data_IF_104603610453
#
_entry.id   IF_104603610453
#
_cell.length_a   1.000
_cell.length_b   1.000
_cell.length_c   1.000
_cell.angle_alpha   90.00
_cell.angle_beta   90.00
_cell.angle_gamma   90.00
#
_symmetry.space_group_name_H-M   'P 1'
#
loop_
_entity.id
_entity.type
_entity.pdbx_description
1 polymer ?
#
# COMPACT_ATOMS: atom_id res chain seq x y z
N UNK A 1 -5.17 19.15 -4.88
CA UNK A 1 -4.31 20.81 -4.87
C UNK A 1 -3.94 20.39 -3.28
N UNK A 2 -2.36 21.16 -3.46
CA UNK A 2 -1.99 21.06 -2.03
C UNK A 2 -2.61 21.84 -0.76
N UNK A 3 -2.98 21.12 0.50
CA UNK A 3 -4.01 21.84 1.65
C UNK A 3 -2.87 22.01 2.64
N UNK A 4 -2.53 23.04 3.11
CA UNK A 4 -2.00 23.08 4.12
C UNK A 4 -2.03 23.31 5.52
N UNK A 5 -3.95 23.30 5.66
CA UNK A 5 -4.62 23.02 6.92
C UNK A 5 -4.31 21.59 7.12
N UNK A 6 -4.01 20.35 6.77
CA UNK A 6 -3.12 19.28 6.85
C UNK A 6 -2.01 19.20 7.57
N UNK A 7 -1.42 20.38 7.70
CA UNK A 7 -0.06 20.18 8.48
C UNK A 7 -0.93 20.63 10.65
N UNK A 8 -2.03 21.87 9.85
CA UNK A 8 -2.03 22.36 11.54
C UNK A 8 -2.75 21.23 12.44
N UNK A 9 -3.94 20.43 11.62
CA UNK A 9 -4.60 19.14 12.14
C UNK A 9 -3.48 18.03 12.66
N UNK A 10 -3.02 17.86 11.85
CA UNK A 10 -1.48 16.97 11.81
C UNK A 10 -0.72 17.22 13.20
N UNK A 11 -0.83 18.57 13.97
CA UNK A 11 0.12 19.11 15.17
C UNK A 11 -0.81 18.65 16.14
N UNK A 12 -2.03 18.96 15.81
CA UNK A 12 -3.52 18.61 17.01
C UNK A 12 -3.31 17.37 17.33
N UNK A 13 -3.85 16.64 16.17
CA UNK A 13 -4.02 15.17 16.41
C UNK A 13 -2.93 14.47 17.36
N UNK A 14 -1.48 14.78 17.15
CA UNK A 14 -0.16 14.24 17.74
C UNK A 14 0.25 14.92 18.60
N UNK A 15 -0.77 15.74 19.43
CA UNK A 15 -0.33 16.62 20.39
C UNK A 15 1.31 17.63 20.26
N UNK A 16 2.00 17.89 18.96
CA UNK A 16 3.34 18.01 18.61
C UNK A 16 3.45 19.75 18.51
N UNK A 17 3.90 20.56 18.89
CA UNK A 17 4.50 22.04 19.00
C UNK A 17 5.03 22.34 17.65
N UNK A 18 4.10 23.42 17.53
CA UNK A 18 4.76 24.17 16.09
C UNK A 18 5.60 24.62 16.48
N UNK A 19 6.45 25.12 16.85
CA UNK A 19 7.95 25.19 17.20
C UNK A 19 8.56 23.98 16.85
N UNK A 20 8.38 22.85 17.32
CA UNK A 20 9.18 21.67 16.77
C UNK A 20 9.13 21.50 15.62
N UNK A 21 8.28 21.80 14.65
CA UNK A 21 8.53 22.08 13.25
C UNK A 21 9.08 22.87 12.55
N UNK A 22 8.71 24.23 13.18
CA UNK A 22 9.69 24.91 12.59
C UNK A 22 11.13 24.77 13.09
N UNK A 23 11.61 24.84 13.82
CA UNK A 23 12.78 24.40 14.17
C UNK A 23 13.64 23.07 13.15
N UNK A 24 12.68 22.00 13.24
CA UNK A 24 13.18 21.10 12.37
C UNK A 24 13.37 21.79 10.69
N UNK A 25 12.47 22.12 10.64
CA UNK A 25 12.53 22.89 9.05
C UNK A 25 13.85 23.67 8.72
N UNK A 26 14.14 24.53 9.80
CA UNK A 26 15.30 25.55 9.70
C UNK A 26 14.53 26.52 8.76
N UNK A 27 13.10 27.48 9.33
CA UNK A 27 12.10 28.19 8.96
C UNK A 27 11.89 28.89 9.85
N UNK A 28 11.16 30.06 9.20
CA UNK A 28 10.72 31.34 10.30
C UNK A 28 8.96 30.75 10.57
N UNK A 29 8.81 31.17 11.76
CA UNK A 29 7.04 31.33 12.01
C UNK A 29 6.14 31.32 11.21
N UNK A 30 6.64 32.65 10.46
CA UNK A 30 5.90 33.17 9.37
C UNK A 30 5.98 32.51 8.06
N UNK A 31 7.06 32.25 8.04
CA UNK A 31 6.83 31.07 6.32
C UNK A 31 5.96 29.91 6.68
N UNK A 32 6.05 29.08 7.86
CA UNK A 32 4.97 28.33 8.38
C UNK A 32 3.46 28.29 7.82
N UNK A 33 3.17 29.70 8.53
CA UNK A 33 2.11 30.47 8.52
C UNK A 33 1.73 30.76 7.42
N UNK A 34 2.36 31.12 6.68
CA UNK A 34 2.56 31.27 4.73
C UNK A 34 1.82 30.14 4.22
N UNK A 35 2.50 29.04 4.62
CA UNK A 35 2.60 27.54 3.46
C UNK A 35 0.72 27.02 4.17
N UNK A 36 0.93 26.93 5.15
CA UNK A 36 -0.32 26.60 6.06
C UNK A 36 -1.70 27.46 5.51
N UNK A 37 -1.84 28.20 5.41
CA UNK A 37 -2.70 29.49 4.76
C UNK A 37 -3.04 29.12 3.05
N UNK A 38 -2.02 29.63 2.55
CA UNK A 38 -2.74 29.38 0.95
C UNK A 38 -1.09 29.38 -0.03
N UNK A 39 -0.32 28.77 1.10
CA UNK A 39 0.83 28.38 -0.03
C UNK A 39 1.28 27.22 -0.97
N UNK A 40 2.12 27.78 -2.27
CA UNK A 40 2.46 26.33 -3.04
C UNK A 40 3.69 26.58 -2.44
N UNK A 41 4.29 25.33 -1.21
CA UNK A 41 5.56 24.89 -0.76
C UNK A 41 6.73 24.50 -2.11
N UNK A 42 7.77 25.23 -2.22
CA UNK A 42 8.65 24.17 -3.18
C UNK A 42 8.90 22.44 -2.41
N UNK A 43 9.23 21.65 -3.65
CA UNK A 43 9.18 20.37 -2.93
C UNK A 43 10.34 20.05 -2.04
N UNK A 44 11.40 20.57 -1.79
CA UNK A 44 12.35 20.70 -0.57
C UNK A 44 11.61 21.18 0.49
N UNK A 45 10.95 22.15 1.02
CA UNK A 45 10.34 22.69 1.85
C UNK A 45 9.00 21.96 2.35
N UNK A 46 8.62 21.12 1.42
CA UNK A 46 7.43 20.03 1.28
C UNK A 46 7.82 18.60 1.63
N UNK A 47 8.47 18.07 1.50
CA UNK A 47 10.07 17.11 1.77
C UNK A 47 10.39 17.02 3.49
N UNK A 48 10.52 17.88 3.77
CA UNK A 48 10.77 18.30 5.24
C UNK A 48 9.83 18.14 5.95
N UNK A 49 8.19 18.89 5.46
CA UNK A 49 7.42 17.99 6.10
C UNK A 49 6.83 16.99 6.60
N UNK A 50 6.76 15.92 5.00
CA UNK A 50 6.76 15.04 5.24
C UNK A 50 7.43 14.50 6.29
N UNK A 51 8.54 14.47 5.89
CA UNK A 51 10.03 13.45 7.07
C UNK A 51 9.71 13.83 8.54
N UNK A 52 9.23 14.87 8.39
CA UNK A 52 9.03 15.51 9.86
C UNK A 52 7.79 14.43 10.31
N UNK A 53 6.66 14.20 9.77
CA UNK A 53 5.29 13.50 9.92
C UNK A 53 5.23 12.23 9.79
N UNK A 54 6.58 11.78 9.63
CA UNK A 54 6.38 10.35 8.79
C UNK A 54 5.70 10.20 7.30
N UNK A 55 5.42 10.69 6.85
CA UNK A 55 4.01 10.88 5.98
C UNK A 55 4.47 10.73 4.37
N UNK A 56 4.03 9.99 3.27
CA UNK A 56 3.88 11.03 2.23
C UNK A 56 3.86 12.05 1.58
N UNK A 57 4.57 12.25 1.00
CA UNK A 57 4.44 14.17 0.66
C UNK A 57 3.32 13.95 -0.25
N UNK A 58 2.41 13.10 -0.21
CA UNK A 58 1.13 12.87 -1.30
C UNK A 58 -0.16 13.24 -0.05
N UNK A 59 0.29 13.03 1.20
CA UNK A 59 -0.80 13.44 2.27
C UNK A 59 -1.20 14.43 1.87
N UNK A 60 -0.55 15.53 1.38
CA UNK A 60 -0.73 17.14 2.12
C UNK A 60 -1.55 17.43 0.69
N UNK A 61 -1.63 16.64 0.07
CA UNK A 61 -2.88 17.32 -1.42
C UNK A 61 -4.36 16.74 -1.44
N UNK A 62 -5.43 17.45 -1.41
CA UNK A 62 -6.06 16.93 -1.67
C UNK A 62 -6.69 16.80 -3.25
N UNK A 63 -6.13 15.25 -3.38
CA UNK A 63 -6.51 14.72 -4.58
C UNK A 63 -8.36 14.46 -5.17
N UNK A 64 -8.86 14.78 -5.73
CA UNK A 64 -9.86 14.96 -6.56
C UNK A 64 -9.80 13.93 -7.39
N UNK A 65 -9.07 12.86 -7.60
CA UNK A 65 -9.19 11.46 -8.45
C UNK A 65 -10.52 11.35 -9.04
N UNK A 66 -10.93 11.87 -9.71
CA UNK A 66 -11.80 10.89 -10.19
C UNK A 66 -11.94 9.65 -11.07
N UNK A 67 -11.48 8.38 -10.30
CA UNK A 67 -11.44 7.60 -10.33
C UNK A 67 -12.57 7.16 -11.58
N UNK A 68 -12.52 7.55 -12.47
CA UNK A 68 -13.65 6.81 -13.31
C UNK A 68 -13.22 5.43 -14.06
N UNK A 69 -14.10 4.36 -12.67
CA UNK A 69 -14.02 3.05 -13.05
C UNK A 69 -13.20 2.22 -13.49
N UNK A 70 -11.55 3.13 -13.07
CA UNK A 70 -10.39 1.88 -13.34
C UNK A 70 -10.35 0.92 -12.73
N UNK A 71 -11.54 1.00 -11.51
CA UNK A 71 -11.72 -0.41 -11.55
C UNK A 71 -12.14 -1.11 -12.59
N UNK A 72 -10.92 -1.89 -13.37
CA UNK A 72 -11.70 -3.40 -13.90
C UNK A 72 -12.07 -3.86 -12.99
N UNK A 73 -12.78 -4.57 -12.51
CA UNK A 73 -13.19 -5.62 -11.37
C UNK A 73 -12.46 -6.60 -11.83
N UNK A 74 -11.21 -6.64 -10.86
CA UNK A 74 -10.35 -7.69 -10.95
C UNK A 74 -10.70 -8.48 -10.01
N UNK A 75 -11.78 -9.68 -10.33
CA UNK A 75 -12.50 -10.39 -9.39
C UNK A 75 -12.13 -11.64 -10.65
N UNK A 76 -10.36 -11.78 -10.55
CA UNK A 76 -9.78 -12.85 -11.26
C UNK A 76 -9.35 -13.90 -10.30
N UNK A 77 -9.60 -14.59 -10.14
CA UNK A 77 -8.86 -15.77 -9.61
C UNK A 77 -7.69 -16.33 -10.30
N UNK A 78 -6.21 -15.48 -9.47
CA UNK A 78 -4.87 -15.73 -11.00
C UNK A 78 -4.42 -14.65 -11.01
N UNK A 79 -4.74 -13.15 -10.33
CA UNK A 79 -3.61 -12.33 -10.63
C UNK A 79 -2.29 -12.16 -10.45
N UNK A 80 -1.15 -12.54 -11.47
CA UNK A 80 0.32 -12.60 -11.33
C UNK A 80 0.86 -10.95 -10.60
N UNK A 81 0.92 -10.71 -9.69
CA UNK A 81 2.39 -9.67 -8.93
C UNK A 81 3.60 -10.09 -9.19
N UNK A 82 4.09 -9.55 -10.30
CA UNK A 82 5.12 -9.81 -10.99
C UNK A 82 5.99 -8.69 -10.58
N UNK A 83 7.32 -9.24 -9.46
CA UNK A 83 7.86 -8.52 -9.18
C UNK A 83 9.56 -9.38 -9.72
N UNK A 84 10.38 -8.87 -10.75
CA UNK A 84 11.42 -8.93 -11.41
C UNK A 84 11.60 -10.21 -12.22
N UNK A 85 12.15 -10.64 -12.84
CA UNK A 85 12.18 -11.25 -14.26
C UNK A 85 12.12 -12.88 -14.07
N UNK A 86 10.83 -13.57 -13.41
CA UNK A 86 10.63 -14.54 -13.36
C UNK A 86 9.28 -15.04 -12.69
N UNK A 87 8.16 -15.38 -13.49
CA UNK A 87 7.14 -15.65 -13.04
C UNK A 87 6.64 -17.07 -12.33
N UNK A 88 7.91 -17.11 -11.29
CA UNK A 88 7.89 -17.51 -10.16
C UNK A 88 6.29 -18.58 -9.44
N UNK A 89 5.57 -17.86 -9.68
CA UNK A 89 4.17 -17.89 -9.19
C UNK A 89 3.18 -19.20 -9.50
N UNK A 90 3.52 -18.70 -11.56
CA UNK A 90 2.54 -19.69 -11.98
C UNK A 90 3.24 -21.32 -12.20
N UNK A 91 4.61 -21.20 -11.72
CA UNK A 91 5.34 -22.49 -11.93
C UNK A 91 4.76 -23.61 -10.53
N UNK A 92 4.83 -22.91 -9.10
CA UNK A 92 4.57 -23.60 -8.30
C UNK A 92 3.17 -23.72 -8.06
N UNK A 93 2.15 -23.07 -8.93
CA UNK A 93 0.97 -23.31 -8.45
C UNK A 93 0.55 -24.55 -9.27
N UNK A 94 1.37 -24.58 -11.02
CA UNK A 94 1.48 -26.18 -11.38
C UNK A 94 1.49 -26.86 -10.73
N UNK A 95 2.40 -27.20 -10.53
CA UNK A 95 3.06 -28.23 -9.90
C UNK A 95 2.34 -28.59 -8.71
N UNK A 96 1.97 -27.36 -7.69
CA UNK A 96 0.80 -27.48 -6.57
C UNK A 96 -0.39 -28.56 -6.82
N UNK A 97 -0.95 -28.16 -8.22
CA UNK A 97 -2.17 -28.71 -8.91
C UNK A 97 -1.78 -30.50 -9.14
N UNK A 98 -0.75 -30.33 -9.81
CA UNK A 98 -0.30 -32.00 -10.24
C UNK A 98 -0.16 -32.60 -9.08
N UNK A 99 0.33 -31.70 -8.05
CA UNK A 99 1.07 -32.82 -6.86
C UNK A 99 -0.62 -32.80 -5.88
N UNK A 100 -1.65 -32.34 -6.08
CA UNK A 100 -2.92 -32.91 -5.55
C UNK A 100 -3.33 -33.44 -6.25
N UNK A 101 -3.09 -33.60 -7.55
CA UNK A 101 -3.67 -34.41 -8.31
C UNK A 101 -3.37 -36.06 -8.18
N UNK A 102 -2.20 -36.49 -7.64
CA UNK A 102 -1.22 -37.48 -7.57
C UNK A 102 -1.90 -38.24 -6.05
N UNK A 103 -2.13 -37.21 -5.23
CA UNK A 103 -2.04 -37.50 -4.02
C UNK A 103 -3.65 -38.07 -3.79
N UNK A 104 -4.72 -37.40 -5.11
CA UNK A 104 -6.12 -38.05 -4.44
C UNK A 104 -5.95 -39.13 -5.45
N UNK A 105 -5.43 -39.30 -6.54
CA UNK A 105 -5.52 -40.53 -7.10
C UNK A 105 -4.90 -41.74 -6.36
N UNK A 106 -4.01 -41.67 -5.31
CA UNK A 106 -3.35 -42.78 -4.67
C UNK A 106 -4.07 -42.82 -3.16
N UNK A 107 -5.14 -41.70 -2.87
CA UNK A 107 -5.63 -42.10 -1.97
C UNK A 107 -6.93 -42.95 -2.70
N UNK A 108 -7.57 -42.48 -3.71
CA UNK A 108 -8.32 -43.31 -4.53
C UNK A 108 -7.71 -44.98 -4.50
N UNK A 109 -7.17 -45.31 -5.30
CA UNK A 109 -6.45 -46.80 -4.88
C UNK A 109 -6.33 -47.29 -3.31
N UNK A 110 -5.74 -45.92 -2.70
CA UNK A 110 -5.76 -46.90 -1.16
C UNK A 110 -7.43 -47.62 -0.81
N UNK A 111 -7.82 -46.56 -0.89
CA UNK A 111 -9.98 -46.90 -0.66
C UNK A 111 -10.01 -47.96 -1.11
N UNK A 112 -9.93 -48.12 -2.81
CA UNK A 112 -10.40 -49.07 -3.25
C UNK A 112 -9.95 -50.61 -3.35
N UNK A 113 -8.22 -50.46 -3.09
CA UNK A 113 -7.83 -51.24 -2.35
C UNK A 113 -8.16 -52.29 -0.90
N UNK A 114 -8.39 -51.01 0.32
CA UNK A 114 -9.05 -51.47 1.35
C UNK A 114 -10.67 -52.04 1.46
N UNK A 115 -10.99 -51.52 0.54
CA UNK A 115 -12.42 -51.92 0.15
C UNK A 115 -12.73 -53.27 -0.62
N UNK A 116 -11.56 -53.91 -1.30
CA UNK A 116 -11.45 -55.11 -1.70
C UNK A 116 -11.28 -55.73 -0.84
N UNK A 117 -10.43 -55.41 0.05
CA UNK A 117 -9.54 -56.50 1.32
C UNK A 117 -10.85 -56.71 2.36
N UNK A 118 -12.18 -55.99 2.80
CA UNK A 118 -13.15 -56.33 3.19
C UNK A 118 -14.43 -56.61 2.90
N UNK A 119 -13.57 -57.12 1.60
CA UNK A 119 -15.08 -57.93 0.72
C UNK A 119 -14.51 -59.60 1.53
#
# INVERSE_FOLDING_TARGET
MFNGHKISKLLEERHLKKKSLIEYMQTYPSGLDAIIKDGNPRADTLEKIADFFRLPIDYFFDRNIEISDLSPLITGNGNKIQHGDGNIMIETQAKEIEHLQQLLAEKERTIQILLNQNK
#
